data_IF_868553213281
#
_entry.id   IF_868553213281
#
_cell.length_a   1.000
_cell.length_b   1.000
_cell.length_c   1.000
_cell.angle_alpha   90.00
_cell.angle_beta   90.00
_cell.angle_gamma   90.00
#
_symmetry.space_group_name_H-M   'P 1'
#
loop_
_entity.id
_entity.type
_entity.pdbx_description
1 polymer ?
#
# COMPACT_ATOMS: atom_id res chain seq x y z
N UNK A 1 1.36 10.93 5.79
CA UNK A 1 1.91 12.00 5.11
C UNK A 1 1.69 11.44 3.80
N UNK A 2 1.85 13.29 2.81
CA UNK A 2 2.05 13.20 1.29
C UNK A 2 3.40 14.02 1.06
N UNK A 3 4.24 13.44 1.92
CA UNK A 3 5.70 14.09 1.98
C UNK A 3 5.74 15.29 1.11
N UNK A 4 5.51 15.86 1.45
CA UNK A 4 5.51 17.37 0.75
C UNK A 4 4.61 17.38 -0.73
N UNK A 5 3.77 16.36 -1.15
CA UNK A 5 3.18 16.26 -2.49
C UNK A 5 2.06 16.94 -2.10
N UNK A 6 0.96 16.64 -3.27
CA UNK A 6 0.26 16.91 -3.52
C UNK A 6 -1.55 16.60 -3.02
N UNK A 7 -0.73 15.31 -2.26
CA UNK A 7 -2.01 14.57 -1.64
C UNK A 7 -2.79 14.84 -0.64
N UNK A 8 -2.04 15.78 0.57
CA UNK A 8 -2.77 15.85 1.63
C UNK A 8 -4.37 16.44 1.57
N UNK A 9 -4.68 17.73 0.62
CA UNK A 9 -6.29 17.64 0.70
C UNK A 9 -7.19 16.86 0.28
N UNK A 10 -6.89 15.86 -0.45
CA UNK A 10 -7.92 15.15 -1.40
C UNK A 10 -7.57 13.82 -0.31
N UNK A 11 -6.78 13.67 0.88
CA UNK A 11 -6.61 12.36 1.46
C UNK A 11 -7.67 12.81 2.58
N UNK A 12 -7.46 13.85 3.13
CA UNK A 12 -8.40 14.67 4.29
C UNK A 12 -9.44 14.78 3.66
N UNK A 13 -9.65 15.35 2.52
CA UNK A 13 -11.30 14.89 2.42
C UNK A 13 -11.93 13.37 2.10
N UNK A 14 -11.46 12.56 1.71
CA UNK A 14 -11.65 11.43 1.23
C UNK A 14 -11.94 10.80 2.93
N UNK A 15 -10.99 11.09 3.59
CA UNK A 15 -11.09 10.33 4.79
C UNK A 15 -12.05 10.69 5.52
N UNK A 16 -12.13 12.08 5.77
CA UNK A 16 -13.64 12.84 6.38
C UNK A 16 -14.66 12.38 5.81
N UNK A 17 -14.74 12.24 4.55
CA UNK A 17 -16.57 11.75 3.64
C UNK A 17 -16.67 10.24 4.43
N UNK A 18 -15.83 9.36 4.29
CA UNK A 18 -15.56 7.78 4.45
C UNK A 18 -15.85 7.75 6.08
N UNK A 19 -15.91 8.65 6.95
CA UNK A 19 -16.26 8.70 8.87
C UNK A 19 -14.97 8.35 9.35
N UNK A 20 -13.90 8.41 8.86
CA UNK A 20 -12.81 8.91 9.51
C UNK A 20 -12.11 10.35 9.75
N UNK A 21 -12.78 10.51 11.21
CA UNK A 21 -12.33 11.80 11.85
C UNK A 21 -10.92 11.88 12.99
N UNK A 22 -10.19 10.85 13.16
CA UNK A 22 -9.04 10.81 13.61
C UNK A 22 -7.61 10.93 13.00
N UNK A 23 -7.89 11.49 11.69
CA UNK A 23 -6.94 11.24 10.53
C UNK A 23 -5.69 12.35 11.12
N UNK A 24 -4.42 12.26 11.92
CA UNK A 24 -3.03 13.07 12.03
C UNK A 24 -2.57 13.44 10.61
N UNK A 25 -2.22 14.55 10.49
CA UNK A 25 -1.03 14.92 8.90
C UNK A 25 0.23 14.74 9.99
N UNK A 26 1.26 14.63 8.70
CA UNK A 26 2.21 15.15 9.94
C UNK A 26 2.61 16.42 8.82
N UNK A 27 2.28 17.58 10.08
CA UNK A 27 2.45 19.04 9.60
C UNK A 27 3.89 19.75 9.18
N UNK A 28 4.72 19.35 9.05
CA UNK A 28 6.20 19.60 8.08
C UNK A 28 5.62 18.94 6.38
N UNK A 29 5.08 18.25 6.47
CA UNK A 29 4.45 17.39 4.66
C UNK A 29 3.70 17.44 4.17
N UNK A 30 2.36 18.20 5.21
CA UNK A 30 1.47 18.71 4.23
C UNK A 30 1.32 19.65 3.15
N UNK A 31 1.85 20.64 3.12
CA UNK A 31 2.15 21.39 2.38
C UNK A 31 3.22 20.89 0.79
N UNK A 32 2.57 21.30 -0.14
CA UNK A 32 3.38 20.84 -1.05
C UNK A 32 4.94 21.68 -1.47
N UNK A 33 6.46 21.46 -1.62
CA UNK A 33 7.60 22.00 -1.59
C UNK A 33 8.13 20.81 -2.31
N UNK A 34 8.85 21.85 -3.48
CA UNK A 34 9.90 21.22 -4.38
C UNK A 34 10.87 20.86 -4.51
N UNK A 35 11.04 21.74 -3.19
CA UNK A 35 12.39 21.54 -2.31
C UNK A 35 12.82 19.77 -1.71
N UNK A 36 11.51 19.60 -0.78
CA UNK A 36 11.47 18.05 -0.07
C UNK A 36 12.32 18.14 1.16
N UNK A 37 12.12 19.09 1.69
CA UNK A 37 13.12 19.54 2.86
C UNK A 37 13.26 18.51 3.78
N UNK A 38 12.88 18.04 4.27
CA UNK A 38 12.63 16.62 5.15
C UNK A 38 12.95 15.61 4.68
N UNK A 39 13.27 15.19 3.12
CA UNK A 39 13.40 13.59 2.99
C UNK A 39 14.78 14.25 1.74
N UNK A 40 15.91 13.22 1.59
CA UNK A 40 16.66 13.24 0.92
C UNK A 40 16.24 12.58 -0.52
N UNK A 41 15.41 11.92 -0.63
CA UNK A 41 14.50 11.61 -1.74
C UNK A 41 12.67 10.93 -0.90
N UNK A 42 11.73 11.83 -2.11
CA UNK A 42 10.83 11.70 -1.60
C UNK A 42 9.96 10.17 -2.20
N UNK A 43 10.20 8.91 -1.40
CA UNK A 43 9.88 7.83 -2.19
C UNK A 43 9.90 7.35 -0.36
N UNK A 44 8.93 6.94 -0.21
CA UNK A 44 7.79 6.10 1.08
C UNK A 44 8.92 5.18 1.43
N UNK A 45 9.67 4.27 0.10
CA UNK A 45 10.47 3.37 0.74
C UNK A 45 12.09 3.72 0.94
N UNK A 46 12.28 4.96 0.64
CA UNK A 46 13.33 4.99 1.01
C UNK A 46 13.78 4.76 2.68
N UNK A 47 15.39 4.69 3.18
CA UNK A 47 15.46 4.72 3.89
C UNK A 47 15.67 6.17 4.78
N UNK A 48 14.46 6.40 5.75
CA UNK A 48 14.38 7.55 6.54
C UNK A 48 12.80 8.37 6.29
N UNK A 49 12.50 8.11 4.78
CA UNK A 49 11.27 8.83 4.31
C UNK A 49 10.36 8.77 5.07
N UNK A 50 10.11 8.14 5.62
CA UNK A 50 8.84 7.97 6.78
C UNK A 50 9.02 7.82 7.83
N UNK A 51 10.44 8.42 8.66
CA UNK A 51 10.58 8.45 9.79
C UNK A 51 9.91 9.77 10.96
N UNK A 52 9.28 11.01 10.11
CA UNK A 52 8.39 12.02 10.79
C UNK A 52 7.02 11.66 10.89
N UNK A 53 6.43 10.14 10.00
CA UNK A 53 5.42 9.96 10.26
C UNK A 53 4.93 8.83 10.96
N UNK A 54 6.50 8.00 11.66
CA UNK A 54 6.67 7.25 12.79
C UNK A 54 6.74 7.88 13.73
N UNK A 55 7.63 9.20 13.79
CA UNK A 55 7.69 9.94 15.42
C UNK A 55 6.29 10.45 15.41
N UNK A 56 5.87 11.13 14.55
CA UNK A 56 3.82 11.48 14.78
C UNK A 56 3.30 10.46 15.10
N UNK A 57 3.34 9.05 14.82
CA UNK A 57 2.62 8.06 14.92
C UNK A 57 2.67 7.88 16.38
N UNK A 58 4.13 7.61 17.03
CA UNK A 58 4.41 7.69 18.36
C UNK A 58 3.89 8.78 18.89
N UNK A 59 3.92 9.67 18.98
CA UNK A 59 3.44 10.96 19.66
C UNK A 59 1.73 11.15 19.90
N UNK A 60 1.14 10.15 18.95
CA UNK A 60 -0.59 10.79 19.16
C UNK A 60 -0.86 8.80 19.49
N UNK A 61 -0.26 8.60 19.51
CA UNK A 61 -0.46 6.42 19.97
C UNK A 61 -1.55 6.20 18.46
N UNK A 62 -0.92 6.37 17.72
CA UNK A 62 -1.98 6.02 16.01
C UNK A 62 -1.53 4.62 16.65
N UNK A 63 -2.93 3.54 15.68
CA UNK A 63 -2.96 2.61 15.76
C UNK A 63 -2.18 2.06 13.66
N UNK A 64 -1.97 3.34 12.64
CA UNK A 64 -1.69 2.95 11.58
C UNK A 64 -0.84 4.16 11.17
N UNK A 65 0.28 3.99 10.46
CA UNK A 65 0.76 5.03 9.39
C UNK A 65 0.80 4.90 8.12
N UNK A 66 -0.11 5.96 7.01
CA UNK A 66 0.02 5.90 5.99
C UNK A 66 0.77 6.99 5.10
N UNK A 67 1.94 6.60 3.66
CA UNK A 67 2.03 7.47 3.28
C UNK A 67 1.80 7.22 2.16
N UNK A 68 1.71 8.29 1.35
CA UNK A 68 1.89 8.63 -0.65
C UNK A 68 3.21 9.41 -0.77
N UNK A 69 3.39 8.81 -1.93
CA UNK A 69 4.57 9.81 -2.61
C UNK A 69 4.05 11.13 -3.33
N UNK A 70 4.67 12.08 -3.48
CA UNK A 70 4.54 13.51 -3.81
C UNK A 70 3.04 13.75 -4.82
N UNK A 71 3.14 12.91 -5.84
CA UNK A 71 1.40 13.06 -6.44
C UNK A 71 0.69 11.57 -6.71
N UNK A 72 0.59 11.27 -5.21
CA UNK A 72 -0.33 10.43 -4.71
C UNK A 72 -0.71 9.31 -5.09
N UNK A 73 -0.14 8.84 -6.25
CA UNK A 73 -0.06 7.54 -7.26
C UNK A 73 0.11 6.53 -6.66
N UNK A 74 1.05 6.17 -4.92
CA UNK A 74 1.48 5.25 -4.78
C UNK A 74 1.30 5.31 -2.71
N UNK A 75 0.95 4.28 -2.37
CA UNK A 75 0.74 3.84 -1.09
C UNK A 75 1.64 3.06 -0.58
N UNK A 76 2.40 3.63 0.68
CA UNK A 76 2.83 2.68 1.78
C UNK A 76 2.22 2.97 3.31
N UNK A 77 2.57 1.76 4.33
CA UNK A 77 1.85 1.87 5.80
C UNK A 77 3.17 1.11 6.48
N UNK A 78 2.53 1.71 7.98
CA UNK A 78 3.36 1.35 9.23
C UNK A 78 2.39 0.72 9.93
N UNK A 79 2.96 -0.51 10.82
CA UNK A 79 2.13 -0.88 11.88
C UNK A 79 2.85 -1.37 12.61
N UNK A 80 2.30 -1.59 14.14
CA UNK A 80 3.06 -2.20 15.18
C UNK A 80 3.71 -3.73 14.69
N UNK A 81 4.61 -4.36 14.83
CA UNK A 81 4.52 -5.45 15.14
C UNK A 81 4.08 -6.31 16.44
N UNK A 82 4.39 -7.71 16.30
CA UNK A 82 3.76 -8.40 17.64
C UNK A 82 4.84 -7.93 18.66
N UNK A 83 5.73 -7.17 19.03
CA UNK A 83 6.71 -6.69 19.95
C UNK A 83 6.10 -4.91 20.37
N UNK A 84 5.30 -4.47 19.38
CA UNK A 84 4.87 -3.32 19.44
C UNK A 84 6.04 -2.14 18.96
N UNK A 85 7.03 -2.78 18.18
CA UNK A 85 7.50 -1.65 17.41
C UNK A 85 7.00 -1.47 15.56
N UNK A 86 7.23 -0.04 15.58
CA UNK A 86 6.47 0.06 14.07
C UNK A 86 7.36 -0.50 13.11
N UNK A 87 7.20 -1.05 11.90
CA UNK A 87 7.76 -1.43 10.97
C UNK A 87 6.61 -1.24 9.69
N UNK A 88 7.33 -0.79 8.44
CA UNK A 88 6.87 -0.59 7.52
C UNK A 88 5.94 -1.79 6.59
N UNK A 89 5.29 -1.94 6.07
CA UNK A 89 4.63 -2.83 5.28
C UNK A 89 5.76 -3.07 3.88
N UNK A 90 6.10 -4.13 3.41
CA UNK A 90 6.65 -4.18 2.39
C UNK A 90 5.38 -3.99 1.17
N UNK A 91 5.62 -3.67 -0.29
CA UNK A 91 4.51 -3.49 -1.58
C UNK A 91 4.00 -4.48 -1.39
N UNK A 92 4.67 -5.67 -1.59
CA UNK A 92 3.91 -6.77 -1.82
C UNK A 92 3.05 -7.92 -0.60
N UNK A 93 3.20 -6.61 0.96
CA UNK A 93 2.51 -7.62 2.02
C UNK A 93 0.98 -6.68 1.73
N UNK A 94 1.49 -5.38 1.41
CA UNK A 94 0.02 -4.57 0.93
C UNK A 94 -0.56 -5.37 0.07
N UNK A 95 -0.34 -5.48 -1.05
CA UNK A 95 -0.96 -6.38 -2.24
C UNK A 95 -0.99 -7.48 -1.89
N UNK A 96 -1.19 -8.64 -0.87
CA UNK A 96 -1.34 -9.45 -0.11
C UNK A 96 -2.76 -8.83 0.60
N UNK A 97 -2.63 -8.24 1.83
CA UNK A 97 -3.74 -7.59 2.38
C UNK A 97 -5.07 -7.37 1.64
N UNK A 98 -4.35 -5.91 0.47
CA UNK A 98 -5.68 -6.00 -0.27
C UNK A 98 -6.40 -6.99 -1.21
N UNK A 99 -5.10 -7.86 -2.34
CA UNK A 99 -5.91 -9.02 -2.59
C UNK A 99 -6.30 -10.02 -1.70
N UNK A 100 -6.23 -10.27 -0.72
CA UNK A 100 -6.94 -11.28 0.09
C UNK A 100 -8.39 -10.40 0.66
N UNK A 101 -8.78 -9.46 0.94
CA UNK A 101 -9.92 -8.82 1.65
C UNK A 101 -10.53 -8.37 0.11
N UNK A 102 -10.04 -8.44 -0.78
CA UNK A 102 -11.29 -8.07 -1.95
C UNK A 102 -11.72 -9.54 -2.30
N UNK A 103 -10.71 -10.72 -2.31
CA UNK A 103 -10.75 -12.12 -2.67
C UNK A 103 -11.88 -12.67 -1.61
N UNK A 104 -12.02 -12.28 -0.49
CA UNK A 104 -13.15 -12.63 0.63
C UNK A 104 -14.65 -11.87 0.41
N UNK A 105 -14.49 -10.38 0.02
CA UNK A 105 -15.73 -9.84 0.51
C UNK A 105 -16.61 -9.20 -1.55
N UNK A 106 -15.62 -9.25 -2.44
CA UNK A 106 -16.39 -9.31 -3.76
C UNK A 106 -15.21 -10.37 -4.57
N UNK A 107 -15.31 -11.38 -4.61
CA UNK A 107 -14.40 -12.56 -5.78
C UNK A 107 -15.08 -12.41 -6.76
N UNK A 108 -14.55 -11.48 -7.39
CA UNK A 108 -14.93 -11.46 -9.17
C UNK A 108 -14.20 -10.39 -9.95
N UNK A 109 -13.98 -10.31 -11.31
CA UNK A 109 -13.63 -10.01 -11.96
C UNK A 109 -11.79 -11.00 -12.27
N UNK A 110 -10.43 -10.10 -12.92
CA UNK A 110 -9.15 -10.22 -12.94
C UNK A 110 -8.79 -9.70 -11.21
N UNK A 111 -8.05 -10.40 -11.26
CA UNK A 111 -6.63 -10.07 -10.25
C UNK A 111 -5.30 -9.93 -11.35
N UNK A 112 -4.67 -8.97 -10.99
CA UNK A 112 -3.13 -9.37 -11.84
C UNK A 112 -2.06 -8.24 -10.80
N UNK A 113 -0.89 -8.85 -11.12
CA UNK A 113 0.37 -8.21 -10.92
C UNK A 113 1.64 -8.01 -11.36
N UNK A 114 2.21 -7.43 -11.50
CA UNK A 114 4.07 -7.35 -12.05
C UNK A 114 4.55 -8.87 -11.99
N UNK A 115 5.25 -9.04 -12.90
CA UNK A 115 6.37 -10.31 -12.60
C UNK A 115 7.33 -10.36 -11.51
N UNK A 116 7.64 -9.15 -11.32
CA UNK A 116 8.44 -8.80 -10.11
C UNK A 116 7.87 -8.93 -9.03
N UNK A 117 6.25 -9.11 -9.04
CA UNK A 117 5.77 -8.98 -7.42
C UNK A 117 5.64 -10.29 -7.16
N UNK A 118 5.22 -10.49 -5.43
CA UNK A 118 5.10 -12.03 -5.16
C UNK A 118 3.68 -12.92 -6.11
N UNK A 119 4.44 -14.09 -6.06
CA UNK A 119 3.49 -15.12 -6.55
C UNK A 119 2.37 -15.79 -5.76
N UNK A 120 2.39 -14.95 -4.23
CA UNK A 120 1.30 -15.54 -3.51
C UNK A 120 -0.28 -15.13 -3.74
N UNK A 121 -0.36 -13.25 -4.56
CA UNK A 121 -1.57 -13.18 -5.78
C UNK A 121 -2.26 -14.08 -5.98
N UNK A 122 -1.33 -15.23 -7.00
CA UNK A 122 -2.05 -15.68 -8.05
C UNK A 122 -2.34 -17.49 -6.68
N UNK A 123 -1.78 -17.33 -6.00
CA UNK A 123 -2.81 -18.33 -4.93
C UNK A 123 -3.40 -18.22 -4.01
N UNK A 124 -3.82 -16.74 -3.72
CA UNK A 124 -4.99 -16.46 -3.05
C UNK A 124 -5.99 -16.21 -4.82
N UNK A 125 -5.76 -15.57 -5.78
CA UNK A 125 -7.08 -15.92 -6.99
C UNK A 125 -7.24 -17.11 -6.90
N UNK A 126 -6.43 -18.07 -7.02
CA UNK A 126 -7.04 -20.03 -7.58
C UNK A 126 -7.79 -20.40 -6.34
N UNK A 127 -7.19 -19.91 -5.09
CA UNK A 127 -8.74 -20.27 -3.73
C UNK A 127 -9.59 -19.89 -4.05
N UNK A 128 -10.05 -18.81 -4.47
CA UNK A 128 -11.19 -18.39 -4.41
C UNK A 128 -11.93 -17.90 -5.98
N UNK A 129 -11.10 -18.92 -6.62
CA UNK A 129 -11.74 -18.79 -8.56
C UNK A 129 -11.92 -17.80 -8.81
N UNK A 130 -10.82 -16.66 -8.56
CA UNK A 130 -10.61 -15.82 -9.31
C UNK A 130 -9.30 -15.57 -10.17
N UNK A 131 -9.88 -15.13 -11.62
CA UNK A 131 -9.03 -14.82 -13.19
C UNK A 131 -7.83 -14.20 -12.34
N UNK A 132 -6.87 -14.58 -13.20
CA UNK A 132 -5.55 -14.34 -12.69
C UNK A 132 -4.37 -13.86 -13.54
N UNK A 133 -3.99 -12.93 -13.97
CA UNK A 133 -2.54 -12.59 -15.13
C UNK A 133 -1.90 -11.73 -14.44
N UNK A 134 -0.32 -12.14 -14.92
CA UNK A 134 0.95 -11.84 -14.59
C UNK A 134 1.42 -10.91 -15.73
N UNK A 135 1.92 -10.31 -15.35
CA UNK A 135 2.39 -8.94 -16.83
C UNK A 135 3.51 -8.22 -16.25
N UNK A 136 4.19 -7.98 -17.21
CA UNK A 136 5.55 -7.33 -17.29
C UNK A 136 5.61 -5.89 -16.36
N UNK A 137 6.44 -5.45 -15.95
CA UNK A 137 6.35 -3.96 -15.42
C UNK A 137 6.12 -2.81 -16.10
N UNK A 138 5.25 -1.82 -14.94
CA UNK A 138 4.57 -0.74 -15.48
C UNK A 138 3.29 -1.17 -15.52
N UNK A 139 2.76 0.10 -14.72
CA UNK A 139 0.84 -0.11 -14.68
C UNK A 139 0.10 -0.16 -15.82
N UNK A 140 0.76 0.47 -16.62
CA UNK A 140 0.02 0.66 -18.30
C UNK A 140 -0.28 -0.73 -18.77
N UNK A 141 0.31 -2.35 -18.16
CA UNK A 141 0.14 -3.31 -18.50
C UNK A 141 -1.31 -3.82 -17.42
N UNK A 142 -1.06 -3.40 -16.48
CA UNK A 142 -2.24 -3.79 -15.38
C UNK A 142 -3.39 -3.54 -15.96
N UNK A 143 -3.48 -2.05 -16.81
CA UNK A 143 -4.42 -1.61 -17.01
C UNK A 143 -5.06 -1.43 -18.18
N UNK A 144 -4.16 -2.64 -18.77
CA UNK A 144 -5.08 -3.37 -19.97
C UNK A 144 -5.85 -4.57 -19.77
N UNK A 145 -6.12 -5.25 -18.71
CA UNK A 145 -6.73 -6.17 -18.20
C UNK A 145 -8.02 -6.31 -17.93
N UNK A 146 -8.32 -6.97 -18.98
CA UNK A 146 -10.35 -6.56 -19.25
C UNK A 146 -10.80 -7.22 -17.50
N UNK A 147 -11.69 -6.42 -17.03
CA UNK A 147 -12.29 -6.47 -15.70
C UNK A 147 -11.57 -6.97 -14.33
N UNK A 148 -10.49 -5.98 -14.56
CA UNK A 148 -9.38 -5.90 -13.39
C UNK A 148 -10.21 -5.22 -12.05
N UNK A 149 -10.20 -6.56 -10.89
CA UNK A 149 -10.73 -6.00 -9.88
C UNK A 149 -9.73 -5.25 -8.88
N UNK A 150 -8.88 -6.21 -9.15
CA UNK A 150 -7.69 -5.59 -8.20
C UNK A 150 -6.56 -6.06 -8.83
N UNK A 151 -5.39 -4.64 -8.75
CA UNK A 151 -3.92 -5.10 -9.49
C UNK A 151 -2.92 -4.37 -8.98
N UNK A 152 -1.75 -4.71 -9.02
CA UNK A 152 -0.73 -4.08 -7.87
C UNK A 152 0.90 -4.90 -8.33
N UNK A 153 1.26 -3.46 -8.34
CA UNK A 153 3.33 -3.37 -8.43
C UNK A 153 3.72 -3.01 -6.81
N UNK A 154 4.84 -4.39 -6.89
CA UNK A 154 5.72 -4.34 -5.65
C UNK A 154 6.30 -3.11 -4.94
N UNK A 155 6.37 -2.50 -5.92
CA UNK A 155 6.75 -0.63 -6.07
C UNK A 155 5.48 0.65 -4.89
N UNK A 156 4.79 -0.22 -3.65
CA UNK A 156 3.76 0.38 -3.44
C UNK A 156 2.51 1.00 -4.64
N UNK A 157 2.56 0.36 -5.69
CA UNK A 157 1.40 0.93 -6.23
C UNK A 157 0.35 -0.14 -6.68
N UNK A 158 -0.89 0.23 -6.29
CA UNK A 158 -2.05 -0.54 -6.25
C UNK A 158 -3.08 0.15 -7.02
N UNK A 159 -3.74 -0.63 -7.81
CA UNK A 159 -5.43 -0.70 -8.04
C UNK A 159 -6.61 -0.89 -7.18
N UNK A 160 -7.29 -0.87 -6.42
CA UNK A 160 -8.49 -0.99 -5.85
C UNK A 160 -9.66 -0.77 -6.07
N UNK A 161 -9.49 0.16 -6.61
CA UNK A 161 -11.08 0.81 -7.76
C UNK A 161 -10.63 0.86 -8.98
N UNK A 162 -10.30 -0.15 -9.85
CA UNK A 162 -9.93 -0.10 -11.20
C UNK A 162 -11.28 0.75 -12.26
N UNK A 163 -12.60 0.03 -11.83
CA UNK A 163 -13.96 1.31 -12.49
C UNK A 163 -13.58 2.75 -12.30
N UNK A 164 -12.89 3.09 -11.15
CA UNK A 164 -13.24 4.52 -10.86
C UNK A 164 -11.83 5.30 -11.18
N UNK A 165 -10.18 4.58 -11.46
CA UNK A 165 -9.45 4.90 -11.55
C UNK A 165 -8.56 3.47 -12.07
N UNK A 166 -8.46 3.45 -13.35
CA UNK A 166 -7.72 2.50 -14.29
C UNK A 166 -6.29 2.60 -14.31
N UNK A 167 -5.49 3.19 -13.05
CA UNK A 167 -4.00 3.06 -12.79
C UNK A 167 -3.93 2.58 -11.50
N UNK A 168 -2.56 2.87 -10.64
CA UNK A 168 -2.46 3.05 -9.47
C UNK A 168 -2.80 4.18 -8.93
N UNK A 169 -3.55 4.57 -7.61
CA UNK A 169 -4.34 5.52 -7.33
C UNK A 169 -3.69 5.00 -5.85
N UNK A 170 -2.82 5.86 -4.67
CA UNK A 170 -2.89 5.78 -3.76
C UNK A 170 -3.12 6.11 -2.78
N UNK A 171 -4.43 7.40 -2.96
CA UNK A 171 -5.34 7.61 -1.78
C UNK A 171 -6.79 6.31 -1.78
N UNK A 172 -6.85 5.92 -2.98
CA UNK A 172 -8.31 4.99 -2.67
C UNK A 172 -7.70 4.02 -1.90
N UNK A 173 -5.95 3.28 -2.20
CA UNK A 173 -5.64 2.67 -1.42
C UNK A 173 -5.19 2.39 -0.02
N UNK A 174 -5.11 3.96 0.06
CA UNK A 174 -5.16 4.39 1.73
C UNK A 174 -6.14 4.10 2.42
N UNK A 175 -7.48 4.67 2.08
CA UNK A 175 -8.71 4.47 2.80
C UNK A 175 -9.06 3.68 2.74
N UNK A 176 -9.09 2.15 1.83
CA UNK A 176 -9.08 0.98 1.87
C UNK A 176 -8.62 0.33 2.90
N UNK A 177 -7.09 0.84 2.98
CA UNK A 177 -6.51 -0.34 4.45
C UNK A 177 -6.82 0.60 5.57
N UNK A 178 -7.08 1.90 5.40
CA UNK A 178 -8.03 2.67 6.78
C UNK A 178 -8.92 1.52 7.23
N UNK A 179 -10.05 1.30 5.90
CA UNK A 179 -10.85 0.25 6.17
C UNK A 179 -10.95 -1.06 6.58
N UNK A 180 -10.24 -1.94 5.99
CA UNK A 180 -9.26 -3.29 6.45
C UNK A 180 -9.22 -3.05 7.95
N UNK A 181 -8.10 -2.03 8.47
CA UNK A 181 -7.52 -2.25 9.97
C UNK A 181 -9.01 -2.01 10.95
N UNK A 182 -10.21 -0.68 10.16
CA UNK A 182 -11.10 -0.85 11.69
C UNK A 182 -12.36 -2.17 11.25
N UNK A 183 -12.14 -2.91 9.98
CA UNK A 183 -13.15 -4.17 10.04
C UNK A 183 -12.72 -5.17 10.33
N UNK A 184 -11.28 -5.36 10.75
CA UNK A 184 -10.37 -6.16 11.85
C UNK A 184 -10.03 -5.95 13.32
N UNK A 185 -10.21 -4.48 13.40
CA UNK A 185 -10.27 -4.14 15.27
C UNK A 185 -11.67 -4.66 15.36
N UNK A 186 -12.63 -4.58 14.57
CA UNK A 186 -14.06 -4.79 15.40
C UNK A 186 -14.11 -6.03 15.74
N UNK A 187 -13.43 -6.94 15.58
CA UNK A 187 -13.01 -8.43 15.24
C UNK A 187 -12.26 -8.62 16.20
N UNK A 188 -11.37 -7.84 17.00
CA UNK A 188 -10.05 -8.33 17.33
C UNK A 188 -9.24 -8.68 17.30
N UNK A 189 -8.85 -8.61 15.76
CA UNK A 189 -7.66 -8.80 14.85
C UNK A 189 -7.18 -7.65 14.49
N UNK A 190 -5.83 -7.34 13.58
CA UNK A 190 -4.74 -6.84 13.31
C UNK A 190 -4.80 -7.11 11.91
N UNK A 191 -3.77 -6.40 11.00
CA UNK A 191 -3.30 -6.53 10.22
C UNK A 191 -2.13 -7.52 10.37
N UNK A 192 -1.45 -7.87 11.11
CA UNK A 192 -0.37 -8.85 11.31
C UNK A 192 -1.58 -10.48 11.21
N UNK A 193 -2.83 -10.31 11.64
CA UNK A 193 -3.34 -11.21 11.73
C UNK A 193 -4.07 -11.99 10.63
N UNK A 194 -4.42 -10.81 9.70
CA UNK A 194 -4.91 -11.11 8.23
C UNK A 194 -3.17 -11.82 7.66
N UNK A 195 -2.33 -11.14 8.06
CA UNK A 195 -0.94 -11.46 7.03
C UNK A 195 -0.94 -13.09 7.66
N UNK A 196 -1.07 -13.89 9.08
CA UNK A 196 -0.71 -14.60 9.25
C UNK A 196 -1.69 -15.51 9.07
N UNK A 197 -2.92 -15.50 8.73
CA UNK A 197 -4.12 -16.08 7.78
C UNK A 197 -3.69 -16.80 6.66
N UNK A 198 -3.58 -15.14 6.13
CA UNK A 198 -3.09 -15.75 4.48
C UNK A 198 -1.64 -16.50 4.28
N UNK A 199 -0.49 -16.24 5.01
CA UNK A 199 0.40 -17.46 5.74
C UNK A 199 0.51 -18.42 5.86
N UNK A 200 -0.53 -18.99 6.47
CA UNK A 200 -0.75 -20.50 6.87
C UNK A 200 -1.75 -20.98 5.69
N UNK A 201 -3.01 -20.29 4.95
CA UNK A 201 -3.50 -20.49 3.82
C UNK A 201 -3.06 -20.90 2.87
N UNK A 202 -1.51 -20.19 2.18
CA UNK A 202 -1.33 -20.18 0.99
C UNK A 202 0.13 -20.41 1.02
N UNK A 203 0.78 -20.23 2.54
CA UNK A 203 2.58 -20.78 2.85
C UNK A 203 3.02 -19.57 2.61
N UNK A 204 4.64 -19.10 3.10
CA UNK A 204 4.79 -18.19 3.36
C UNK A 204 5.68 -17.47 2.36
N UNK A 205 5.32 -16.72 1.69
CA UNK A 205 6.25 -15.81 0.43
C UNK A 205 7.00 -14.36 1.04
N UNK A 206 8.21 -14.66 1.39
CA UNK A 206 9.27 -13.65 1.39
C UNK A 206 9.35 -13.28 -0.03
N UNK A 207 9.29 -12.14 -0.22
CA UNK A 207 10.28 -10.93 -1.61
C UNK A 207 11.13 -9.82 -0.67
N UNK A 208 11.88 -9.50 -1.94
CA UNK A 208 12.62 -8.38 -0.80
C UNK A 208 13.54 -7.59 -2.03
N UNK A 209 13.29 -6.36 -2.02
CA UNK A 209 14.01 -5.63 -3.03
C UNK A 209 15.84 -5.30 -2.56
N UNK A 210 16.31 -5.53 -3.84
CA UNK A 210 17.70 -5.73 -3.95
C UNK A 210 18.13 -4.42 -4.97
N UNK A 211 18.47 -2.92 -4.07
CA UNK A 211 19.06 -2.03 -5.56
C UNK A 211 20.48 -1.98 -4.85
N UNK A 212 20.90 -1.98 -6.45
CA UNK A 212 22.24 -1.70 -6.48
C UNK A 212 22.61 0.00 -7.27
N UNK A 213 23.36 0.78 -6.39
CA UNK A 213 23.80 1.96 -7.36
C UNK A 213 24.99 1.77 -7.69
N UNK A 214 25.41 2.32 -9.14
CA UNK A 214 26.82 1.95 -9.66
C UNK A 214 26.99 3.92 -10.27
N UNK A 215 28.34 4.09 -9.61
CA UNK A 215 28.85 5.45 -10.04
C UNK A 215 29.04 5.49 -11.39
N UNK A 216 29.48 4.62 -12.05
CA UNK A 216 29.66 4.15 -13.78
C UNK A 216 28.31 3.35 -14.49
N UNK A 217 28.17 3.76 -15.52
CA UNK A 217 27.04 2.82 -16.13
C UNK A 217 27.55 2.26 -16.83
N UNK A 218 28.79 2.08 -17.19
CA UNK A 218 29.98 1.74 -18.29
C UNK A 218 30.69 0.23 -17.41
N UNK A 219 30.75 0.32 -16.16
CA UNK A 219 31.30 -0.29 -15.12
C UNK A 219 30.90 -2.07 -15.57
#
# INVERSE_FOLDING_TARGET
TAMHGVGTETVKKVFTQAGFNNLITVNEQCTPDPDFPTVAFPNPEEPGAIDLALETAKAFDADLVIANDPDADRCAAAIKDRSGDWRMLRGDELGVIFGEWIARTSPQGTFGNSIVSSSILQKISAHYGIDFKEVLTGFKWLAKIEDLAFGYEEAIGYAVDSETVNDKDGISAAIFLAQIATDLAVVGKDLNDLLDEVWQRHGFHATEQISVRVADMGA
#
